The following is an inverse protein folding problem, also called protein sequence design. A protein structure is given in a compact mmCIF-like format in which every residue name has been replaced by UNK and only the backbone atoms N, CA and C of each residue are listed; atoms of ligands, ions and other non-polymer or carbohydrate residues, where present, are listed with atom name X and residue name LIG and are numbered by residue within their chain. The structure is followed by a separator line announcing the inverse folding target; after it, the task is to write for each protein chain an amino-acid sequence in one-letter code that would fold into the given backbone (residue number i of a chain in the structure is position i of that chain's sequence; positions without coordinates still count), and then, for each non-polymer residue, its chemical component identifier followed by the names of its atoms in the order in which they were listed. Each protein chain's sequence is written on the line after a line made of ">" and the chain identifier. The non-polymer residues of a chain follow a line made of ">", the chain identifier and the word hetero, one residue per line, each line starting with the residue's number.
data_IF_922807938245
#
_entry.id   IF_922807938245
#
_cell.length_a   1.000
_cell.length_b   1.000
_cell.length_c   1.000
_cell.angle_alpha   90.00
_cell.angle_beta   90.00
_cell.angle_gamma   90.00
#
_symmetry.space_group_name_H-M   'P 1'
#
loop_
_entity.id
_entity.type
_entity.pdbx_description
1 polymer ?
#
# COMPACT_ATOMS: atom_id res chain seq x y z
N UNK A 1 3.24 -40.75 -21.29
CA UNK A 1 4.28 -40.40 -20.14
C UNK A 1 5.33 -39.20 -20.75
N UNK A 2 5.84 -39.70 -21.58
CA UNK A 2 6.91 -38.08 -21.96
C UNK A 2 6.13 -36.80 -22.00
N UNK A 3 4.73 -36.79 -22.22
CA UNK A 3 4.47 -35.65 -22.25
C UNK A 3 3.72 -34.82 -20.94
N UNK A 4 3.77 -36.25 -19.70
CA UNK A 4 3.19 -35.72 -18.29
C UNK A 4 4.80 -35.45 -17.60
N UNK A 5 5.67 -36.25 -18.13
CA UNK A 5 7.62 -36.02 -17.30
C UNK A 5 7.47 -34.33 -17.94
N UNK A 6 7.62 -34.25 -19.38
CA UNK A 6 7.61 -32.66 -19.52
C UNK A 6 7.39 -31.79 -18.68
N UNK A 7 5.67 -31.90 -18.73
CA UNK A 7 4.83 -30.65 -17.81
C UNK A 7 5.53 -30.66 -16.26
N UNK A 8 5.85 -31.95 -15.71
CA UNK A 8 6.08 -31.85 -14.14
C UNK A 8 7.72 -31.40 -14.28
N UNK A 9 8.39 -31.31 -15.45
CA UNK A 9 10.09 -30.73 -15.35
C UNK A 9 9.82 -29.16 -16.01
N UNK A 10 8.93 -28.78 -16.33
CA UNK A 10 8.52 -27.52 -16.68
C UNK A 10 7.99 -27.29 -15.82
N UNK A 11 6.85 -27.26 -14.58
CA UNK A 11 6.39 -26.96 -13.75
C UNK A 11 7.32 -26.50 -12.63
N UNK A 12 8.36 -27.58 -11.98
CA UNK A 12 9.09 -27.57 -11.14
C UNK A 12 10.28 -26.65 -11.28
N UNK A 13 10.96 -26.18 -12.89
CA UNK A 13 11.66 -25.35 -13.05
C UNK A 13 11.33 -23.59 -13.01
N UNK A 14 9.91 -23.77 -13.35
CA UNK A 14 9.39 -22.34 -13.14
C UNK A 14 9.38 -22.00 -12.10
N UNK A 15 8.90 -23.07 -10.83
CA UNK A 15 8.67 -22.78 -9.10
C UNK A 15 10.35 -22.54 -9.02
N UNK A 16 11.08 -23.22 -9.08
CA UNK A 16 12.21 -22.92 -8.44
C UNK A 16 12.61 -21.32 -9.05
N UNK A 17 12.31 -20.95 -10.39
CA UNK A 17 12.83 -19.61 -10.83
C UNK A 17 11.83 -18.46 -10.17
N UNK A 18 10.65 -18.84 -9.99
CA UNK A 18 9.99 -17.95 -9.27
C UNK A 18 10.34 -17.87 -7.68
N UNK A 19 10.55 -18.94 -7.33
CA UNK A 19 11.54 -18.85 -5.48
C UNK A 19 12.19 -18.14 -5.69
N UNK A 20 13.49 -18.22 -6.58
CA UNK A 20 14.65 -17.64 -6.58
C UNK A 20 14.82 -15.81 -7.11
N UNK A 21 13.24 -15.87 -7.83
CA UNK A 21 12.91 -14.03 -8.18
C UNK A 21 12.28 -13.45 -7.55
N UNK A 22 12.22 -13.51 -5.87
CA UNK A 22 10.93 -13.24 -5.23
C UNK A 22 12.24 -12.28 -4.64
N UNK A 23 11.57 -10.95 -4.53
CA UNK A 23 12.43 -9.57 -4.46
C UNK A 23 11.94 -9.33 -2.95
N UNK A 24 12.59 -8.98 -1.72
CA UNK A 24 11.71 -9.07 -0.81
C UNK A 24 11.07 -7.44 -1.07
N UNK A 25 9.83 -7.27 -0.33
CA UNK A 25 9.30 -6.31 -0.41
C UNK A 25 9.94 -4.95 0.58
N UNK A 26 9.93 -3.75 0.03
CA UNK A 26 10.63 -3.01 1.02
C UNK A 26 10.27 -3.06 1.88
N UNK A 27 10.52 -2.87 3.72
CA UNK A 27 9.51 -2.88 4.76
C UNK A 27 8.55 -1.52 4.74
N UNK A 28 7.65 -1.62 5.31
CA UNK A 28 6.41 -0.41 5.16
C UNK A 28 7.43 0.64 6.02
N UNK A 29 7.97 1.79 5.27
CA UNK A 29 8.47 2.59 5.82
C UNK A 29 7.23 3.67 6.05
N UNK A 30 7.54 3.96 7.16
CA UNK A 30 6.37 4.63 7.81
C UNK A 30 5.94 5.99 7.26
N UNK A 31 4.32 6.45 6.78
CA UNK A 31 4.02 7.07 5.31
C UNK A 31 4.66 8.60 6.27
N UNK A 32 4.93 9.08 5.85
CA UNK A 32 5.22 10.67 6.27
C UNK A 32 3.73 11.57 6.23
N UNK A 33 3.71 11.87 7.87
CA UNK A 33 3.19 12.85 7.80
C UNK A 33 3.04 13.99 8.13
N UNK A 34 2.09 14.96 7.88
CA UNK A 34 1.76 16.13 7.78
C UNK A 34 2.05 16.71 9.24
N UNK A 35 2.84 18.07 9.94
CA UNK A 35 3.00 18.15 11.66
C UNK A 35 1.76 19.03 11.46
N UNK A 36 0.94 19.26 12.41
CA UNK A 36 0.12 20.54 12.94
C UNK A 36 0.73 21.35 14.35
N UNK A 37 1.37 22.27 13.90
CA UNK A 37 1.60 23.39 15.02
C UNK A 37 0.57 24.01 15.54
N UNK A 38 0.57 23.87 16.95
CA UNK A 38 -1.04 24.43 17.38
C UNK A 38 -0.20 25.83 18.75
N UNK A 39 -0.99 26.86 18.99
CA UNK A 39 -0.70 27.99 20.17
C UNK A 39 -0.91 26.57 21.31
N UNK A 40 -0.82 27.52 22.52
CA UNK A 40 -0.63 27.34 23.83
C UNK A 40 -2.33 27.23 24.29
N UNK A 41 -3.10 27.67 23.70
CA UNK A 41 -4.72 27.59 23.37
C UNK A 41 -5.18 26.80 22.43
N UNK A 42 -4.55 25.83 22.01
CA UNK A 42 -5.01 24.98 21.12
C UNK A 42 -5.23 24.91 19.85
N UNK A 43 -5.61 26.62 19.12
CA UNK A 43 -5.54 27.14 18.18
C UNK A 43 -4.21 26.93 17.11
N UNK A 44 -4.82 26.07 16.12
CA UNK A 44 -3.90 25.63 14.90
C UNK A 44 -3.14 26.90 14.38
N UNK A 45 -1.68 27.07 14.14
CA UNK A 45 -0.90 28.06 13.78
C UNK A 45 -0.36 27.65 12.42
N UNK A 46 -0.24 26.46 11.84
CA UNK A 46 0.72 26.18 10.84
C UNK A 46 0.60 24.38 10.34
N UNK A 47 0.48 24.22 9.61
CA UNK A 47 0.61 22.83 8.80
C UNK A 47 2.30 22.86 7.96
N UNK A 48 3.10 21.99 8.64
CA UNK A 48 4.41 21.55 8.34
C UNK A 48 4.05 20.14 7.23
N UNK A 49 4.32 20.28 5.69
CA UNK A 49 4.40 18.93 4.95
C UNK A 49 5.87 19.24 4.48
N UNK A 50 6.27 17.36 4.45
CA UNK A 50 7.15 17.24 3.68
C UNK A 50 7.10 17.53 1.73
N UNK A 51 7.40 16.29 1.47
CA UNK A 51 7.19 15.51 0.23
C UNK A 51 5.33 15.75 -0.29
N UNK A 52 5.01 15.19 0.98
CA UNK A 52 3.52 14.23 1.41
C UNK A 52 2.91 15.05 1.98
N UNK A 53 1.50 16.09 1.68
CA UNK A 53 0.44 16.81 1.94
C UNK A 53 -0.31 15.24 2.52
N UNK A 54 -0.91 14.63 3.92
CA UNK A 54 -1.28 13.45 4.08
C UNK A 54 -1.59 13.64 5.41
N UNK A 55 -2.68 13.45 5.86
CA UNK A 55 -3.20 13.06 6.88
C UNK A 55 -4.30 12.32 7.64
N UNK A 56 -4.00 11.22 8.52
CA UNK A 56 -4.48 9.92 8.83
C UNK A 56 -5.83 10.22 8.94
N UNK A 57 -7.06 9.20 8.42
CA UNK A 57 -7.78 9.38 8.68
C UNK A 57 -8.88 7.69 8.69
N UNK A 58 -9.38 7.21 9.66
CA UNK A 58 -9.66 6.26 10.02
C UNK A 58 -10.96 5.88 8.79
N UNK A 59 -11.34 4.53 8.34
CA UNK A 59 -12.26 4.24 7.39
C UNK A 59 -13.49 4.32 7.80
N UNK A 60 -13.51 4.17 9.48
CA UNK A 60 -15.03 4.26 10.09
C UNK A 60 -15.47 6.04 10.03
N UNK A 61 -14.38 6.96 9.48
CA UNK A 61 -14.40 8.12 9.74
C UNK A 61 -14.98 9.02 8.28
N UNK A 62 -14.40 8.17 7.03
CA UNK A 62 -14.42 8.20 5.77
C UNK A 62 -16.13 8.14 5.91
N UNK A 63 -16.68 9.16 4.99
CA UNK A 63 -17.89 9.21 4.13
C UNK A 63 -18.66 7.64 3.41
N UNK A 64 -19.54 6.90 3.40
CA UNK A 64 -19.81 5.99 2.43
C UNK A 64 -19.89 6.65 0.82
N UNK A 65 -20.32 7.51 0.81
CA UNK A 65 -20.62 7.87 -0.33
C UNK A 65 -19.12 8.32 -0.89
N UNK A 66 -18.15 8.63 -0.22
CA UNK A 66 -16.83 8.80 -0.70
C UNK A 66 -16.04 6.93 -1.19
N UNK A 67 -16.00 6.38 -0.19
CA UNK A 67 -15.80 5.06 -0.12
C UNK A 67 -16.47 4.32 -1.66
N UNK A 68 -17.95 4.17 -1.83
CA UNK A 68 -18.37 4.10 -2.60
C UNK A 68 -18.15 4.67 -4.28
N UNK A 69 -17.65 5.90 -4.23
CA UNK A 69 -17.20 6.57 -5.29
C UNK A 69 -15.79 5.81 -5.72
N UNK A 70 -14.81 5.49 -4.99
CA UNK A 70 -13.65 5.09 -5.42
C UNK A 70 -13.70 3.69 -5.52
N UNK A 71 -14.66 2.85 -4.77
CA UNK A 71 -14.97 1.61 -5.41
C UNK A 71 -15.21 1.55 -6.85
N UNK A 72 -16.48 2.25 -7.19
CA UNK A 72 -17.35 2.62 -8.57
C UNK A 72 -16.13 2.91 -9.47
N UNK A 73 -15.20 3.81 -8.97
CA UNK A 73 -13.80 4.29 -10.19
C UNK A 73 -13.12 3.10 -10.32
N UNK A 74 -12.58 1.88 -9.37
CA UNK A 74 -10.90 1.05 -9.41
C UNK A 74 -11.61 0.18 -9.46
N UNK A 75 -13.19 -0.50 -9.04
CA UNK A 75 -13.51 -1.78 -9.38
C UNK A 75 -13.37 -2.31 -7.87
#
# INVERSE_FOLDING_TARGET
>A
MWFLAGILLFTALAGAAWVLTQIPLPPEAPQAQTTVLYDATGHQLATLQGVENRFPVAIKDVPPVVTAAVVAAED
#
